data_IF_858157627873
#
_entry.id   IF_858157627873
#
_cell.length_a   1.000
_cell.length_b   1.000
_cell.length_c   1.000
_cell.angle_alpha   90.00
_cell.angle_beta   90.00
_cell.angle_gamma   90.00
#
_symmetry.space_group_name_H-M   'P 1'
#
loop_
_entity.id
_entity.type
_entity.pdbx_description
1 polymer ?
#
# COMPACT_ATOMS: atom_id res chain seq x y z
N UNK A 1 14.14 6.01 -28.66
CA UNK A 1 15.04 7.07 -27.72
C UNK A 1 15.59 6.40 -26.36
N UNK A 2 16.86 5.91 -26.37
CA UNK A 2 17.32 5.56 -24.58
C UNK A 2 17.49 6.31 -23.81
N UNK A 3 17.09 6.37 -22.76
CA UNK A 3 17.09 7.54 -21.48
C UNK A 3 18.29 7.71 -21.31
N UNK A 4 19.09 9.20 -21.13
CA UNK A 4 20.53 10.01 -21.46
C UNK A 4 20.88 9.41 -20.36
N UNK A 5 20.76 9.20 -18.74
CA UNK A 5 21.37 8.54 -18.04
C UNK A 5 21.92 7.10 -17.23
N UNK A 6 20.75 6.28 -17.82
CA UNK A 6 21.03 4.71 -17.76
C UNK A 6 21.02 3.84 -18.51
N UNK A 7 20.92 3.96 -19.92
CA UNK A 7 21.14 3.20 -20.98
C UNK A 7 19.76 2.52 -20.80
N UNK A 8 18.99 2.28 -19.92
CA UNK A 8 17.67 1.67 -20.35
C UNK A 8 16.85 2.22 -21.27
N UNK A 9 15.97 1.28 -21.89
CA UNK A 9 14.79 1.63 -22.31
C UNK A 9 13.67 2.65 -21.51
N UNK A 10 13.04 3.54 -22.11
CA UNK A 10 11.83 3.85 -20.90
C UNK A 10 10.80 3.32 -20.78
N UNK A 11 10.08 2.95 -19.98
CA UNK A 11 9.25 2.53 -19.07
C UNK A 11 8.36 2.06 -20.53
N UNK A 12 7.60 0.77 -20.56
CA UNK A 12 7.04 0.67 -21.91
C UNK A 12 5.49 -0.02 -20.65
N UNK A 13 4.45 0.82 -20.81
CA UNK A 13 3.00 0.24 -20.24
C UNK A 13 2.56 -0.81 -21.58
N UNK A 14 2.89 -0.84 -22.69
CA UNK A 14 2.61 -2.65 -23.45
C UNK A 14 3.06 -3.99 -22.98
N UNK A 15 3.85 -3.91 -21.38
CA UNK A 15 4.34 -4.98 -21.07
C UNK A 15 3.12 -6.02 -20.25
N UNK A 16 2.33 -4.97 -19.88
CA UNK A 16 1.06 -5.38 -18.67
C UNK A 16 -0.12 -5.01 -19.08
N UNK A 17 -0.96 -5.16 -18.62
CA UNK A 17 -2.33 -4.33 -18.63
C UNK A 17 -2.84 -3.49 -18.51
N UNK A 18 -2.68 -2.36 -19.88
CA UNK A 18 -3.17 -0.98 -19.53
C UNK A 18 -4.54 -0.64 -19.52
N UNK A 19 -5.55 -1.49 -19.99
CA UNK A 19 -6.92 -1.77 -19.69
C UNK A 19 -7.77 -1.93 -18.64
N UNK A 20 -6.51 -2.63 -17.99
CA UNK A 20 -7.31 -3.04 -16.52
C UNK A 20 -6.85 -2.25 -15.70
N UNK A 21 -5.16 -1.18 -15.81
CA UNK A 21 -4.99 -0.31 -14.90
C UNK A 21 -6.06 1.21 -15.63
N UNK A 22 -6.45 1.50 -16.48
CA UNK A 22 -7.88 2.40 -16.94
C UNK A 22 -8.96 1.95 -15.44
N UNK A 23 -9.51 0.26 -15.79
CA UNK A 23 -10.37 0.08 -14.99
C UNK A 23 -10.37 0.57 -13.38
N UNK A 24 -9.10 0.18 -13.14
CA UNK A 24 -8.41 0.41 -11.32
C UNK A 24 -9.37 2.05 -11.12
N UNK A 25 -8.35 2.75 -12.29
CA UNK A 25 -8.22 3.89 -12.21
C UNK A 25 -9.93 4.64 -11.98
N UNK A 26 -10.90 3.89 -13.09
CA UNK A 26 -12.30 4.88 -13.07
C UNK A 26 -13.35 3.57 -11.93
N UNK A 27 -12.50 2.86 -11.35
CA UNK A 27 -13.26 2.48 -10.09
C UNK A 27 -12.71 3.12 -8.35
N UNK A 28 -11.80 3.88 -8.86
CA UNK A 28 -10.85 4.47 -7.51
C UNK A 28 -11.90 4.95 -6.31
N UNK A 29 -12.74 5.43 -6.69
CA UNK A 29 -13.90 5.96 -5.69
C UNK A 29 -14.25 4.75 -4.97
N UNK A 30 -14.92 3.90 -5.70
CA UNK A 30 -15.51 2.51 -5.10
C UNK A 30 -14.36 1.86 -4.25
N UNK A 31 -13.48 1.54 -5.22
CA UNK A 31 -12.72 0.84 -4.69
C UNK A 31 -11.90 1.13 -3.25
N UNK A 32 -11.71 2.83 -3.39
CA UNK A 32 -10.74 3.52 -1.78
C UNK A 32 -11.74 3.12 -0.79
N UNK A 33 -13.28 3.16 -1.05
CA UNK A 33 -14.19 2.52 0.22
C UNK A 33 -14.84 1.66 0.58
N UNK A 34 -14.49 0.14 -0.35
CA UNK A 34 -14.53 -0.45 -0.22
C UNK A 34 -13.02 -0.91 0.85
N UNK A 35 -11.99 -0.58 -0.20
CA UNK A 35 -10.99 -0.91 0.64
C UNK A 35 -10.41 -0.56 2.32
N UNK A 36 -11.38 0.51 2.68
CA UNK A 36 -11.48 0.98 3.88
C UNK A 36 -12.60 0.58 5.02
N UNK A 37 -13.36 -0.01 4.18
CA UNK A 37 -14.41 -1.37 4.98
C UNK A 37 -13.93 -2.49 5.92
N UNK A 38 -13.19 -3.10 4.46
CA UNK A 38 -12.37 -4.31 4.26
C UNK A 38 -11.51 -4.12 5.79
N UNK A 39 -10.53 -3.13 5.25
CA UNK A 39 -9.57 -2.82 6.47
C UNK A 39 -10.15 -2.82 7.98
N UNK A 40 -11.33 -2.26 8.34
CA UNK A 40 -11.90 -2.11 9.63
C UNK A 40 -12.64 -3.17 9.89
N UNK A 41 -13.13 -3.96 8.94
CA UNK A 41 -13.32 -5.29 9.24
C UNK A 41 -12.27 -6.29 9.75
N UNK A 42 -11.56 -6.31 8.76
CA UNK A 42 -10.14 -7.02 9.73
C UNK A 42 -9.86 -6.47 10.86
N UNK A 43 -9.61 -4.95 10.74
CA UNK A 43 -9.19 -4.72 12.45
C UNK A 43 -9.90 -4.14 13.21
N UNK A 44 -11.00 -3.88 13.85
CA UNK A 44 -12.24 -3.08 14.51
C UNK A 44 -11.77 -2.57 15.49
N UNK A 45 -10.32 -2.37 15.88
CA UNK A 45 -9.59 -1.49 16.66
C UNK A 45 -9.42 -0.47 15.85
N UNK A 46 -9.03 -0.37 14.59
CA UNK A 46 -8.64 1.09 14.13
C UNK A 46 -9.39 2.30 14.07
N UNK A 47 -10.97 1.63 14.70
CA UNK A 47 -12.13 2.92 14.84
C UNK A 47 -11.62 3.02 16.03
N UNK A 48 -11.00 2.60 16.96
CA UNK A 48 -10.40 3.11 18.23
C UNK A 48 -9.25 4.28 18.58
N UNK A 49 -8.05 3.40 17.68
CA UNK A 49 -7.02 4.12 17.51
C UNK A 49 -6.88 5.49 16.44
N UNK A 50 -7.66 5.44 15.19
CA UNK A 50 -7.70 6.42 14.62
C UNK A 50 -8.71 7.51 14.93
N UNK A 51 -8.68 8.62 14.79
CA UNK A 51 -9.57 9.69 15.32
C UNK A 51 -9.90 9.44 13.17
N UNK A 52 -11.17 10.20 13.18
CA UNK A 52 -12.15 10.44 11.96
C UNK A 52 -11.36 11.19 11.23
N UNK A 53 -10.71 12.26 11.72
CA UNK A 53 -9.53 12.94 10.60
C UNK A 53 -8.69 11.75 9.87
N UNK A 54 -8.50 11.36 10.76
CA UNK A 54 -6.78 10.16 10.38
C UNK A 54 -7.54 9.47 9.37
N UNK A 55 -8.84 8.73 9.38
CA UNK A 55 -9.47 7.49 8.89
C UNK A 55 -9.78 8.51 7.84
N UNK A 56 -10.41 9.59 7.42
CA UNK A 56 -10.56 10.39 6.42
C UNK A 56 -9.36 10.73 5.31
N UNK A 57 -8.45 11.32 6.10
CA UNK A 57 -6.53 11.22 5.40
C UNK A 57 -6.14 9.61 5.02
N UNK A 58 -6.20 8.62 5.69
CA UNK A 58 -6.30 7.41 5.04
C UNK A 58 -7.07 7.35 3.72
N UNK A 59 -8.53 7.25 3.72
CA UNK A 59 -8.87 7.27 2.67
C UNK A 59 -8.88 7.85 1.32
N UNK A 60 -8.66 8.92 1.65
CA UNK A 60 -7.52 9.73 0.56
C UNK A 60 -6.28 9.43 -0.05
N UNK A 61 -5.32 9.07 0.96
CA UNK A 61 -4.01 8.48 0.49
C UNK A 61 -4.22 7.01 -0.41
N UNK A 62 -5.71 6.10 -0.04
CA UNK A 62 -5.54 5.20 -0.76
C UNK A 62 -6.04 5.33 -2.52
N UNK A 63 -6.09 6.44 -2.91
CA UNK A 63 -6.21 7.10 -4.45
C UNK A 63 -4.76 6.68 -4.71
N UNK A 64 -3.77 7.18 -4.05
CA UNK A 64 -2.36 7.32 -4.47
C UNK A 64 -2.35 5.46 -4.56
N UNK A 65 -2.58 4.75 -3.76
CA UNK A 65 -1.99 3.32 -3.92
C UNK A 65 -2.63 2.84 -4.88
N UNK A 66 -3.87 3.27 -4.80
CA UNK A 66 -4.72 2.30 -6.26
C UNK A 66 -3.89 2.93 -7.55
N UNK A 67 -3.65 4.74 -7.37
CA UNK A 67 -2.92 5.00 -8.87
C UNK A 67 -1.05 3.88 -8.95
N UNK A 68 -0.75 3.70 -7.82
CA UNK A 68 0.52 2.90 -7.85
C UNK A 68 0.57 1.89 -7.83
N UNK A 69 -1.02 1.11 -7.71
CA UNK A 69 -0.94 -0.57 -8.07
C UNK A 69 -1.55 -0.51 -10.02
N UNK A 70 -2.24 0.49 -10.09
CA UNK A 70 -2.54 0.87 -11.47
C UNK A 70 -1.35 0.87 -12.57
N UNK A 71 -0.16 1.63 -12.26
CA UNK A 71 0.72 1.30 -13.08
C UNK A 71 1.67 0.80 -13.02
N UNK A 72 1.32 -0.18 -11.48
CA UNK A 72 2.34 -1.47 -11.60
C UNK A 72 1.70 -2.82 -12.38
N UNK A 73 0.22 -2.77 -12.73
CA UNK A 73 -1.08 -3.20 -13.46
C UNK A 73 -0.30 -3.49 -15.30
N UNK A 74 -0.36 -1.94 -15.39
CA UNK A 74 -0.18 -1.68 -16.75
C UNK A 74 1.68 -2.06 -17.03
N UNK A 75 2.21 -1.71 -16.15
CA UNK A 75 3.92 -2.07 -16.87
C UNK A 75 3.77 -3.57 -16.39
N UNK A 76 3.18 -4.66 -15.43
CA UNK A 76 3.68 -5.43 -15.42
C UNK A 76 4.79 -5.50 -14.63
N UNK A 77 4.93 -4.89 -13.68
CA UNK A 77 6.23 -4.40 -12.59
C UNK A 77 5.95 -3.62 -11.22
N UNK A 78 6.06 -4.89 -10.22
CA UNK A 78 5.58 -4.84 -9.16
C UNK A 78 6.75 -3.55 -8.12
N UNK A 79 7.46 -3.23 -9.10
CA UNK A 79 8.48 -2.09 -8.33
C UNK A 79 7.71 -0.38 -8.26
N UNK A 80 6.83 -0.40 -9.40
CA UNK A 80 6.02 0.72 -8.94
C UNK A 80 5.49 1.19 -7.92
N UNK A 81 5.05 -0.05 -6.77
CA UNK A 81 4.40 0.16 -5.79
C UNK A 81 5.33 0.23 -4.78
N UNK A 82 6.24 -1.03 -4.79
CA UNK A 82 7.07 -1.22 -3.77
C UNK A 82 8.20 0.10 -3.28
N UNK A 83 8.61 0.43 -4.73
CA UNK A 83 10.01 1.44 -4.47
C UNK A 83 9.13 2.63 -4.13
N UNK A 84 7.36 2.93 -4.17
CA UNK A 84 7.17 3.92 -3.50
C UNK A 84 6.88 4.13 -2.35
N UNK A 85 6.76 2.92 -2.18
CA UNK A 85 6.58 2.56 -0.91
C UNK A 85 7.56 2.94 0.35
N UNK A 86 8.98 2.77 -0.79
CA UNK A 86 10.17 2.94 0.33
C UNK A 86 10.31 4.33 0.76
N UNK A 87 9.99 5.06 -0.80
CA UNK A 87 10.05 6.45 -0.80
C UNK A 87 9.11 7.18 0.29
N UNK A 88 8.11 7.11 0.74
CA UNK A 88 7.19 7.69 1.34
C UNK A 88 6.96 6.81 3.05
N UNK A 89 7.18 5.43 3.20
CA UNK A 89 7.06 5.10 4.31
C UNK A 89 7.26 5.88 5.77
N UNK A 90 8.57 7.00 5.16
CA UNK A 90 9.34 8.02 6.48
C UNK A 90 7.89 8.94 6.83
N UNK A 91 6.84 9.19 5.83
CA UNK A 91 5.90 10.33 5.68
C UNK A 91 4.66 9.55 6.87
N UNK A 92 4.51 8.25 6.61
CA UNK A 92 3.30 7.57 7.33
C UNK A 92 3.88 7.85 9.22
N UNK A 93 5.09 7.26 9.28
CA UNK A 93 5.71 7.34 10.27
C UNK A 93 5.44 8.92 11.04
N UNK A 94 6.23 9.74 10.21
CA UNK A 94 5.73 10.82 10.78
C UNK A 94 4.44 11.52 11.17
N UNK A 95 3.46 11.32 11.08
CA UNK A 95 2.13 10.83 10.75
C UNK A 95 1.54 9.64 11.75
N UNK A 96 2.40 8.65 12.21
CA UNK A 96 2.30 8.10 13.54
C UNK A 96 1.55 7.11 13.03
N UNK A 97 1.05 7.02 11.91
CA UNK A 97 0.49 5.41 11.14
C UNK A 97 1.44 4.47 11.62
N UNK A 98 0.72 3.46 11.89
CA UNK A 98 1.75 1.73 12.29
C UNK A 98 1.60 1.38 10.30
N UNK A 99 3.14 0.82 10.41
CA UNK A 99 3.16 0.15 9.39
C UNK A 99 2.57 -1.20 9.31
N UNK A 100 1.91 -1.44 10.35
CA UNK A 100 0.56 -2.77 10.55
C UNK A 100 -0.64 -2.16 9.64
N UNK A 101 -0.99 -1.12 10.12
CA UNK A 101 -2.11 -0.44 9.88
C UNK A 101 -1.81 -0.06 8.01
N UNK A 102 -0.51 0.35 7.59
CA UNK A 102 -0.27 0.15 6.04
C UNK A 102 -0.30 -0.98 5.48
N UNK A 103 0.13 -2.35 6.51
CA UNK A 103 -0.15 -3.84 5.36
C UNK A 103 -1.35 -3.97 5.64
N UNK A 104 -2.41 -3.45 6.79
CA UNK A 104 -3.61 -4.30 6.34
C UNK A 104 -4.79 -3.14 5.44
N UNK A 105 -4.10 -1.68 5.13
CA UNK A 105 -4.41 -1.53 3.73
C UNK A 105 -4.36 -2.28 2.47
N UNK A 106 -2.87 -2.45 2.17
CA UNK A 106 -2.45 -3.28 1.04
C UNK A 106 -3.20 -4.58 0.85
N UNK A 107 -2.99 -5.32 2.04
CA UNK A 107 -4.10 -6.80 2.17
C UNK A 107 -5.22 -6.68 2.25
N UNK A 108 -5.88 -5.07 2.19
CA UNK A 108 -7.36 -5.32 1.71
C UNK A 108 -7.79 -4.33 0.66
N UNK A 109 -6.53 -3.59 0.11
CA UNK A 109 -6.56 -3.28 -1.29
C UNK A 109 -6.88 -4.62 -2.31
N UNK A 110 -5.60 -5.60 -2.03
CA UNK A 110 -6.11 -6.96 -2.91
C UNK A 110 -6.96 -7.44 -2.79
N UNK A 111 -7.53 -7.76 -1.33
CA UNK A 111 -9.30 -8.22 -1.75
C UNK A 111 -9.72 -7.44 -2.68
N UNK A 112 -10.09 -6.08 -2.29
CA UNK A 112 -10.87 -5.10 -2.82
C UNK A 112 -10.38 -5.15 -4.77
N UNK A 113 -9.61 -5.02 -5.35
CA UNK A 113 -9.15 -5.41 -6.46
C UNK A 113 -9.26 -6.35 -7.34
N UNK A 114 -10.09 -7.71 -7.05
CA UNK A 114 -10.35 -8.36 -7.25
C UNK A 114 -11.83 -8.22 -7.86
N UNK A 115 -12.50 -7.53 -7.81
CA UNK A 115 -13.89 -7.10 -7.73
C UNK A 115 -13.99 -6.02 -9.53
N UNK A 116 -12.71 -6.04 -10.10
CA UNK A 116 -12.39 -4.98 -10.82
C UNK A 116 -11.25 -5.75 -11.91
N UNK A 117 -10.08 -6.53 -11.72
CA UNK A 117 -9.06 -7.32 -11.81
C UNK A 117 -9.74 -9.19 -12.17
N UNK A 118 -9.44 -9.10 -13.63
CA UNK A 118 -9.68 -11.29 -14.08
C UNK A 118 -8.31 -11.65 -13.68
N UNK A 119 -8.37 -13.14 -12.87
CA UNK A 119 -7.13 -13.31 -12.48
C UNK A 119 -5.73 -13.50 -13.12
N UNK A 120 -5.45 -13.58 -14.14
CA UNK A 120 -4.37 -12.75 -14.87
C UNK A 120 -4.15 -11.40 -14.64
N UNK A 121 -4.81 -10.22 -14.58
CA UNK A 121 -4.64 -9.06 -14.33
C UNK A 121 -4.39 -8.77 -12.85
N UNK A 122 -5.17 -9.85 -12.13
CA UNK A 122 -4.77 -9.36 -10.52
C UNK A 122 -3.16 -9.91 -10.43
N UNK A 123 -2.51 -10.81 -11.02
CA UNK A 123 -1.19 -11.26 -10.10
C UNK A 123 0.25 -10.18 -10.48
N UNK A 124 0.14 -9.32 -11.15
CA UNK A 124 0.79 -8.26 -11.84
C UNK A 124 0.40 -7.22 -10.24
N UNK A 125 -1.13 -7.05 -10.28
CA UNK A 125 -1.35 -6.22 -9.01
C UNK A 125 -0.76 -6.95 -8.09
N UNK A 126 -1.22 -8.20 -7.06
CA UNK A 126 -0.74 -9.19 -6.16
C UNK A 126 0.64 -9.02 -5.77
N UNK A 127 1.57 -9.21 -6.92
CA UNK A 127 3.39 -8.81 -7.43
C UNK A 127 3.60 -7.41 -6.44
N UNK A 128 2.70 -6.58 -6.87
CA UNK A 128 3.16 -5.54 -6.44
C UNK A 128 2.64 -5.13 -5.03
N UNK A 129 1.60 -5.31 -4.56
CA UNK A 129 1.33 -5.55 -3.10
C UNK A 129 1.88 -6.02 -2.44
N UNK A 130 2.18 -7.34 -2.37
CA UNK A 130 3.62 -8.34 -2.24
C UNK A 130 5.02 -7.19 -1.68
N UNK A 131 5.32 -6.65 -2.91
CA UNK A 131 6.71 -5.92 -2.98
C UNK A 131 6.08 -4.73 -2.17
N UNK A 132 5.11 -4.00 -1.72
CA UNK A 132 4.83 -2.51 -1.15
C UNK A 132 4.77 -3.21 0.73
N UNK A 133 4.18 -4.65 0.68
CA UNK A 133 3.79 -5.14 2.29
C UNK A 133 5.68 -5.56 2.53
N UNK A 134 6.49 -6.26 1.95
CA UNK A 134 7.60 -6.36 2.09
C UNK A 134 8.44 -5.26 2.74
N UNK A 135 8.00 -3.93 2.05
CA UNK A 135 8.73 -2.57 2.68
C UNK A 135 8.25 -2.23 3.60
N UNK A 136 7.07 -2.48 3.69
CA UNK A 136 6.16 -1.63 5.42
C UNK A 136 6.64 -3.23 6.23
N UNK A 137 6.84 -3.77 6.06
CA UNK A 137 7.55 -4.72 6.54
C UNK A 137 8.85 -4.68 7.52
N UNK A 138 9.51 -4.12 6.66
CA UNK A 138 11.28 -3.81 6.78
C UNK A 138 11.29 -2.47 7.59
N UNK A 139 10.37 -1.59 7.00
CA UNK A 139 10.16 -0.42 8.17
C UNK A 139 9.45 -0.35 9.54
N UNK A 140 8.54 -1.87 9.49
CA UNK A 140 8.31 -2.00 10.81
C UNK A 140 9.63 -2.06 11.93
N UNK A 141 10.49 -2.77 11.83
CA UNK A 141 11.44 -3.31 12.34
C UNK A 141 12.53 -1.63 13.32
N UNK A 142 12.30 -0.87 12.35
CA UNK A 142 13.40 0.53 12.29
C UNK A 142 13.01 1.47 13.60
N UNK A 143 11.83 1.47 14.25
CA UNK A 143 11.23 1.55 15.33
C UNK A 143 10.23 2.05 15.69
N UNK A 144 9.44 1.29 16.66
CA UNK A 144 8.18 1.54 17.83
C UNK A 144 6.98 1.12 17.21
N UNK A 145 6.89 0.00 16.46
CA UNK A 145 5.57 -0.45 15.74
C UNK A 145 5.68 -2.12 16.72
N UNK A 146 7.01 -2.41 16.72
CA UNK A 146 7.33 -4.15 16.99
C UNK A 146 7.24 -4.00 19.12
N UNK A 147 7.42 -2.63 19.07
CA UNK A 147 7.45 -2.10 20.25
C UNK A 147 6.23 -2.48 21.60
N UNK A 148 4.96 -1.48 20.68
CA UNK A 148 3.72 -1.33 21.15
C UNK A 148 3.03 -2.74 21.15
N UNK A 149 3.61 -3.78 20.91
CA UNK A 149 3.58 -5.41 20.89
C UNK A 149 3.76 -6.04 21.68
N UNK A 150 4.94 -5.73 22.68
CA UNK A 150 5.83 -6.71 23.34
C UNK A 150 5.68 -6.06 24.64
N UNK A 151 5.14 -6.23 25.79
CA UNK A 151 5.13 -5.55 26.54
C UNK A 151 6.59 -5.20 27.61
N UNK A 152 7.40 -6.27 27.38
CA UNK A 152 8.90 -6.60 27.87
C UNK A 152 9.80 -5.29 27.31
N UNK A 153 9.82 -5.20 26.26
CA UNK A 153 9.90 -4.15 24.83
C UNK A 153 9.56 -2.61 25.88
N UNK A 154 7.92 -2.68 25.76
CA UNK A 154 7.40 -1.32 26.65
C UNK A 154 8.24 -1.03 27.56
N UNK A 155 8.19 -1.64 28.70
CA UNK A 155 8.82 -1.61 29.99
C UNK A 155 10.43 -1.86 29.88
N UNK A 156 10.93 -2.30 29.31
CA UNK A 156 12.62 -1.89 29.37
C UNK A 156 12.77 -0.30 28.73
N UNK A 157 12.10 0.14 28.23
CA UNK A 157 12.19 1.52 27.50
C UNK A 157 11.24 2.25 28.02
N UNK A 158 10.41 2.51 28.91
CA UNK A 158 9.62 3.59 29.48
C UNK A 158 10.41 4.11 31.07
N UNK A 159 11.54 3.10 31.31
CA UNK A 159 12.36 3.22 33.06
C UNK A 159 11.42 2.68 33.82
N UNK A 160 11.85 2.38 34.57
CA UNK A 160 11.53 1.98 36.23
C UNK A 160 10.91 3.35 36.96
#
# INVERSE_FOLDING_TARGET
MSHPSLGLPPPSFAAGFPAAADRLRAARAQLAARTLEIMVERDRTLVKRHTELALRQLLRDVDVFIERLAMAVADANPRWLGKWMDDVAPQYRRRRVPMDDIVNLLESLQVSSRAVLSPVEQAPADAAIDDGIRVCRWYRRIAGDARKRNPILAFIYKGA
#
